data_IF_668348356417
#
_entry.id   IF_668348356417
#
_cell.length_a   1.000
_cell.length_b   1.000
_cell.length_c   1.000
_cell.angle_alpha   90.00
_cell.angle_beta   90.00
_cell.angle_gamma   90.00
#
_symmetry.space_group_name_H-M   'P 1'
#
loop_
_entity.id
_entity.type
_entity.pdbx_description
1 polymer ?
#
# COMPACT_ATOMS: atom_id res chain seq x y z
N UNK A 1 1.60 -58.89 -18.82
CA UNK A 1 0.65 -58.99 -18.16
C UNK A 1 0.40 -58.06 -17.27
N UNK A 2 -0.40 -56.74 -17.63
CA UNK A 2 -0.57 -55.34 -17.62
C UNK A 2 -1.14 -55.06 -16.67
N UNK A 3 0.01 -53.48 -16.10
CA UNK A 3 -0.75 -52.86 -15.08
C UNK A 3 -0.58 -51.22 -16.19
N UNK A 4 -1.29 -50.75 -17.25
CA UNK A 4 -2.07 -50.00 -17.20
C UNK A 4 -2.48 -49.06 -15.36
N UNK A 5 -2.27 -47.76 -15.70
CA UNK A 5 -2.76 -46.61 -16.30
C UNK A 5 -2.06 -46.07 -15.51
N UNK A 6 -1.74 -44.45 -15.88
CA UNK A 6 -2.28 -43.84 -16.79
C UNK A 6 -1.07 -42.06 -17.12
N UNK A 7 -1.31 -41.97 -18.79
CA UNK A 7 -0.64 -40.79 -19.21
C UNK A 7 -1.02 -39.97 -19.58
N UNK A 8 -1.97 -39.08 -18.29
CA UNK A 8 -2.73 -37.92 -18.59
C UNK A 8 -2.51 -37.77 -16.95
N UNK A 9 -2.70 -35.80 -16.18
CA UNK A 9 -2.98 -34.90 -17.19
C UNK A 9 -2.86 -34.19 -16.10
N UNK A 10 -1.74 -33.49 -15.69
CA UNK A 10 -1.39 -32.64 -14.74
C UNK A 10 -1.17 -31.21 -15.82
N UNK A 11 -1.80 -30.92 -17.16
CA UNK A 11 -2.55 -29.70 -17.31
C UNK A 11 -4.26 -30.02 -16.75
N UNK A 12 -4.27 -29.91 -15.56
CA UNK A 12 -5.74 -29.58 -15.06
C UNK A 12 -5.56 -27.75 -15.03
N UNK A 13 -5.91 -27.41 -16.29
CA UNK A 13 -6.43 -26.46 -16.53
C UNK A 13 -7.88 -25.38 -15.48
N UNK A 14 -7.21 -25.37 -14.69
CA UNK A 14 -8.40 -24.95 -13.28
C UNK A 14 -8.01 -24.87 -12.21
N UNK A 15 -6.51 -24.54 -11.50
CA UNK A 15 -5.71 -23.96 -10.70
C UNK A 15 -6.55 -22.20 -10.70
N UNK A 16 -7.74 -22.34 -10.36
CA UNK A 16 -8.65 -21.50 -10.47
C UNK A 16 -8.00 -19.77 -10.42
N UNK A 17 -8.50 -18.95 -11.67
CA UNK A 17 -8.50 -17.96 -12.18
C UNK A 17 -9.61 -17.24 -11.32
N UNK A 18 -9.29 -17.30 -9.69
CA UNK A 18 -9.74 -16.75 -8.29
C UNK A 18 -8.86 -16.35 -7.09
N UNK A 19 -7.18 -17.07 -7.71
CA UNK A 19 -6.38 -16.24 -6.32
C UNK A 19 -6.26 -14.73 -6.68
N UNK A 20 -7.69 -14.44 -7.29
CA UNK A 20 -7.45 -13.00 -7.66
C UNK A 20 -8.49 -11.75 -6.53
N UNK A 21 -8.89 -12.05 -5.40
CA UNK A 21 -9.27 -11.66 -4.62
C UNK A 21 -8.15 -11.47 -3.31
N UNK A 22 -7.33 -10.87 -3.39
CA UNK A 22 -6.89 -9.58 -2.22
C UNK A 22 -7.14 -10.34 -0.68
N UNK A 23 -6.18 -10.90 -0.33
CA UNK A 23 -5.52 -11.07 1.06
C UNK A 23 -4.89 -10.14 1.40
N UNK A 24 -5.69 -8.82 2.36
CA UNK A 24 -5.78 -7.87 3.07
C UNK A 24 -4.19 -6.97 3.06
N UNK A 25 -3.54 -6.69 2.11
CA UNK A 25 -2.90 -5.80 2.24
C UNK A 25 -2.80 -4.62 2.43
N UNK A 26 -2.51 -4.31 3.48
CA UNK A 26 -2.59 -2.87 4.01
C UNK A 26 -2.00 -1.28 2.94
N UNK A 27 -2.67 -0.21 3.09
CA UNK A 27 -2.19 0.24 1.68
C UNK A 27 -0.89 1.06 2.05
N UNK A 28 0.26 0.93 1.10
CA UNK A 28 1.33 1.57 1.08
C UNK A 28 1.86 2.36 0.73
N UNK A 29 1.15 3.53 -0.20
CA UNK A 29 0.89 4.21 -1.03
C UNK A 29 -0.08 5.74 -0.85
N UNK A 30 0.49 7.22 -0.90
CA UNK A 30 -0.66 7.28 -0.60
C UNK A 30 -0.55 9.13 -1.80
N UNK A 31 -1.18 9.34 -2.23
CA UNK A 31 -1.33 11.22 -2.68
C UNK A 31 -1.85 12.04 -1.86
N UNK A 32 -1.08 12.97 -1.32
CA UNK A 32 -0.82 14.08 -0.37
C UNK A 32 -0.61 15.38 -1.23
N UNK A 33 -1.05 16.75 -1.10
CA UNK A 33 -1.18 18.08 -0.80
C UNK A 33 -0.25 18.76 -0.47
N UNK A 34 0.94 19.45 -0.99
CA UNK A 34 1.46 20.20 -0.33
C UNK A 34 0.82 21.07 0.52
N UNK A 35 1.00 21.27 1.67
CA UNK A 35 0.17 22.37 2.58
C UNK A 35 0.81 24.01 2.41
N UNK A 36 2.14 23.87 1.72
CA UNK A 36 3.12 25.13 1.38
C UNK A 36 2.49 26.06 -0.09
N UNK A 37 2.65 24.74 -1.29
CA UNK A 37 2.96 25.10 -2.77
C UNK A 37 1.56 24.32 -3.32
N UNK A 38 0.45 23.85 -2.50
CA UNK A 38 -0.65 22.89 -3.24
C UNK A 38 -0.28 21.72 -4.17
N UNK A 39 1.59 21.57 -4.51
CA UNK A 39 1.46 20.09 -5.67
C UNK A 39 1.00 18.99 -5.04
N UNK A 40 0.48 18.03 -5.87
CA UNK A 40 0.56 16.89 -5.49
C UNK A 40 1.78 15.49 -5.35
N UNK A 41 1.75 15.21 -4.39
CA UNK A 41 3.20 14.44 -3.75
C UNK A 41 2.53 12.81 -3.67
N UNK A 42 3.53 12.06 -4.33
CA UNK A 42 3.31 10.80 -3.89
C UNK A 42 4.03 10.00 -2.84
N UNK A 43 3.52 9.62 -1.42
CA UNK A 43 4.66 8.81 -0.33
C UNK A 43 4.20 7.61 -0.31
N UNK A 44 5.24 7.06 0.33
CA UNK A 44 5.32 5.90 0.66
C UNK A 44 4.71 5.90 2.43
N UNK A 45 3.80 4.81 2.41
CA UNK A 45 3.48 4.52 3.50
C UNK A 45 3.93 3.04 4.28
N UNK A 46 3.91 2.88 5.34
CA UNK A 46 4.94 1.77 6.21
C UNK A 46 4.06 1.43 7.14
N UNK A 47 3.28 0.18 7.11
CA UNK A 47 2.14 -0.28 8.06
C UNK A 47 2.66 -1.30 8.52
N UNK A 48 4.01 -1.33 8.47
CA UNK A 48 4.96 -1.96 9.90
C UNK A 48 5.37 -1.50 10.90
N UNK A 49 5.10 -0.22 11.04
CA UNK A 49 5.75 0.90 11.97
C UNK A 49 4.72 1.39 12.97
N UNK A 50 3.09 0.71 13.36
CA UNK A 50 2.36 0.71 14.12
C UNK A 50 1.06 1.24 13.67
N UNK A 51 -0.11 0.97 13.95
CA UNK A 51 -1.30 1.86 13.55
C UNK A 51 -1.50 3.05 13.48
N UNK A 52 -1.04 3.65 14.15
CA UNK A 52 -0.57 5.54 14.81
C UNK A 52 0.79 5.91 13.95
N UNK A 53 1.00 6.63 13.19
CA UNK A 53 2.37 7.12 13.00
C UNK A 53 2.66 8.52 12.76
N UNK A 54 3.55 9.17 12.67
CA UNK A 54 3.80 10.88 12.96
C UNK A 54 4.97 10.88 12.35
N UNK A 55 5.23 11.76 11.16
CA UNK A 55 6.68 11.75 10.54
C UNK A 55 6.68 12.74 10.00
N UNK A 56 7.82 13.81 9.87
CA UNK A 56 7.97 14.97 8.96
C UNK A 56 8.95 14.45 7.85
N UNK A 57 7.77 14.55 6.52
CA UNK A 57 8.38 14.56 5.11
C UNK A 57 8.27 15.86 4.43
N UNK A 58 9.70 16.01 3.24
CA UNK A 58 9.79 16.85 2.74
C UNK A 58 9.14 16.99 1.40
N UNK A 59 8.35 18.38 0.75
CA UNK A 59 7.68 18.42 -0.10
C UNK A 59 8.86 17.85 -1.95
N UNK A 60 8.72 17.33 -2.73
CA UNK A 60 9.41 16.76 -3.65
C UNK A 60 9.61 18.09 -4.61
N UNK A 61 8.37 18.90 -4.77
CA UNK A 61 8.84 20.08 -5.28
C UNK A 61 9.30 21.43 -4.54
N UNK A 62 8.63 21.83 -3.47
CA UNK A 62 8.93 23.16 -3.05
C UNK A 62 9.90 23.14 -1.55
N UNK A 63 10.39 21.60 -1.67
CA UNK A 63 11.37 21.78 -0.42
C UNK A 63 11.14 22.03 0.98
N UNK A 64 9.71 22.37 1.29
CA UNK A 64 9.70 22.70 2.75
C UNK A 64 8.66 21.45 3.33
N UNK A 65 10.11 21.64 4.69
CA UNK A 65 9.24 20.03 5.62
C UNK A 65 7.76 20.66 5.92
N UNK A 66 6.93 19.19 6.06
CA UNK A 66 5.56 19.06 6.38
C UNK A 66 5.14 17.76 7.50
N UNK A 67 4.59 17.92 8.35
CA UNK A 67 4.27 17.24 9.03
C UNK A 67 3.14 15.56 8.58
N UNK A 68 3.21 14.88 8.64
CA UNK A 68 2.48 13.92 8.18
C UNK A 68 1.83 13.24 9.47
N UNK A 69 0.42 12.49 9.55
CA UNK A 69 0.16 11.92 10.55
C UNK A 69 -0.68 10.39 9.39
N UNK A 70 -0.33 9.33 9.62
CA UNK A 70 -1.00 8.29 9.04
C UNK A 70 -1.59 7.26 10.36
N UNK A 71 -3.01 7.10 9.93
CA UNK A 71 -3.50 5.79 11.09
C UNK A 71 -3.91 4.63 9.87
N UNK A 72 -3.57 3.52 10.37
CA UNK A 72 -4.31 2.52 9.60
C UNK A 72 -5.56 1.73 10.45
N UNK A 73 -6.71 1.44 9.18
CA UNK A 73 -7.56 0.83 9.57
C UNK A 73 -7.85 -1.06 9.77
N UNK A 74 -8.66 -1.62 10.83
CA UNK A 74 -8.33 -2.97 10.58
C UNK A 74 -8.86 -3.80 9.13
N UNK A 75 -9.12 -3.07 8.33
CA UNK A 75 -9.54 -3.79 6.92
C UNK A 75 -8.14 -3.14 6.28
N UNK A 76 -7.09 -2.28 6.50
CA UNK A 76 -6.03 -1.91 5.70
C UNK A 76 -5.72 -0.61 5.27
N UNK A 77 -6.75 -0.31 5.09
CA UNK A 77 -7.17 1.45 4.62
C UNK A 77 -6.30 1.99 5.60
N UNK A 78 -5.43 3.25 4.41
CA UNK A 78 -4.66 4.17 5.70
C UNK A 78 -5.14 5.86 5.26
N UNK A 79 -5.48 6.34 6.54
CA UNK A 79 -6.06 7.96 6.85
C UNK A 79 -4.90 8.89 6.61
N UNK A 80 -4.40 9.38 5.62
CA UNK A 80 -3.16 10.34 5.79
C UNK A 80 -3.62 11.74 5.76
N UNK A 81 -2.95 12.64 6.88
CA UNK A 81 -3.09 13.84 7.10
C UNK A 81 -1.93 14.48 7.13
N UNK A 82 -1.81 15.85 6.42
CA UNK A 82 -0.92 16.69 6.23
C UNK A 82 -0.76 17.96 7.08
N UNK A 83 0.26 18.08 7.54
CA UNK A 83 0.04 19.59 8.11
C UNK A 83 1.40 20.51 7.97
N UNK A 84 0.94 22.16 7.31
CA UNK A 84 2.25 22.38 7.13
C UNK A 84 3.76 22.86 8.49
N UNK A 85 4.60 22.38 8.60
CA UNK A 85 5.56 22.25 9.73
C UNK A 85 6.44 23.31 9.58
N UNK A 86 5.69 24.61 10.24
CA UNK A 86 6.78 25.99 10.08
C UNK A 86 7.60 25.62 11.15
N UNK A 87 8.91 25.42 11.46
CA UNK A 87 10.08 24.40 11.76
C UNK A 87 11.05 25.81 11.74
#
# INVERSE_FOLDING_TARGET
>A
MTDSDDISDWTDDAIDEEFSDSDGTAETEATVYCPHCGEANEVALDPGSGDEQEYVEDCQVCCHPWLMYVRYARDGSAVVEVYASDS
#
